data_IF_867509955470
#
_entry.id   IF_867509955470
#
_cell.length_a   1.000
_cell.length_b   1.000
_cell.length_c   1.000
_cell.angle_alpha   90.00
_cell.angle_beta   90.00
_cell.angle_gamma   90.00
#
_symmetry.space_group_name_H-M   'P 1'
#
loop_
_entity.id
_entity.type
_entity.pdbx_description
1 polymer ?
#
# COMPACT_ATOMS: atom_id res chain seq x y z
N UNK A 1 -18.10 7.26 15.89
CA UNK A 1 -18.70 8.18 15.22
C UNK A 1 -20.03 7.89 14.73
N UNK A 2 -21.04 7.88 14.39
CA UNK A 2 -22.20 7.44 13.87
C UNK A 2 -21.88 8.19 12.48
N UNK A 3 -22.32 7.68 11.29
CA UNK A 3 -22.56 8.62 9.76
C UNK A 3 -23.36 9.15 9.91
N UNK A 4 -23.63 10.47 9.40
CA UNK A 4 -24.61 11.40 8.86
C UNK A 4 -25.29 11.11 7.52
N UNK A 5 -24.69 9.69 6.94
CA UNK A 5 -25.60 10.21 5.04
C UNK A 5 -26.38 8.67 5.08
N UNK A 6 -26.65 8.01 6.14
CA UNK A 6 -27.49 7.14 6.28
C UNK A 6 -27.21 5.79 5.86
N UNK A 7 -25.75 5.71 5.37
CA UNK A 7 -25.16 4.83 5.58
C UNK A 7 -24.84 3.78 7.11
N UNK A 8 -24.70 2.15 6.54
CA UNK A 8 -23.67 1.48 7.50
C UNK A 8 -22.18 2.45 8.14
N UNK A 9 -22.53 2.01 9.69
CA UNK A 9 -21.25 2.57 10.13
C UNK A 9 -19.55 1.89 9.83
N UNK A 10 -18.66 2.32 9.58
CA UNK A 10 -17.58 2.13 9.47
C UNK A 10 -17.24 1.12 10.74
N UNK A 11 -16.51 -0.10 10.18
CA UNK A 11 -16.06 -1.13 11.22
C UNK A 11 -15.13 -0.71 12.13
N UNK A 12 -15.19 -1.00 13.33
CA UNK A 12 -14.15 -0.97 14.22
C UNK A 12 -12.65 -1.37 13.82
N UNK A 13 -11.71 -1.49 14.32
CA UNK A 13 -10.48 -2.73 13.95
C UNK A 13 -10.39 -3.41 14.83
N UNK A 14 -11.13 -3.61 15.92
CA UNK A 14 -11.79 -5.47 16.30
C UNK A 14 -12.66 -5.93 15.47
N UNK A 15 -13.77 -5.19 15.07
CA UNK A 15 -14.10 -6.15 13.70
C UNK A 15 -14.09 -6.45 12.44
N UNK A 16 -12.29 -5.65 12.19
CA UNK A 16 -11.75 -6.33 11.02
C UNK A 16 -10.74 -7.27 11.61
N UNK A 17 -10.93 -7.77 12.99
CA UNK A 17 -10.27 -8.61 12.57
C UNK A 17 -11.03 -10.31 13.46
N UNK A 18 -12.03 -9.79 12.91
CA UNK A 18 -13.25 -11.22 12.75
C UNK A 18 -12.57 -11.90 11.17
N UNK A 19 -12.69 -13.09 11.57
CA UNK A 19 -11.91 -14.60 10.42
C UNK A 19 -12.95 -14.21 9.22
N UNK A 20 -14.34 -13.39 9.51
CA UNK A 20 -15.30 -13.77 8.36
C UNK A 20 -14.75 -12.89 7.60
N UNK A 21 -14.59 -11.56 7.85
CA UNK A 21 -13.75 -10.18 7.62
C UNK A 21 -12.52 -10.77 7.35
N UNK A 22 -11.48 -10.84 7.55
CA UNK A 22 -10.24 -11.33 6.99
C UNK A 22 -10.63 -12.38 5.65
N UNK A 23 -11.42 -13.27 5.64
CA UNK A 23 -11.36 -14.06 4.57
C UNK A 23 -12.05 -13.09 3.47
N UNK A 24 -13.07 -12.45 3.96
CA UNK A 24 -13.67 -11.42 2.69
C UNK A 24 -12.60 -10.67 1.61
N UNK A 25 -11.72 -10.16 3.00
CA UNK A 25 -10.22 -8.99 2.47
C UNK A 25 -9.66 -9.49 1.47
N UNK A 26 -9.36 -10.67 1.95
CA UNK A 26 -8.38 -11.96 1.58
C UNK A 26 -9.02 -12.31 -0.37
N UNK A 27 -10.26 -12.15 -0.24
CA UNK A 27 -11.26 -12.59 -1.49
C UNK A 27 -10.98 -11.47 -2.16
N UNK A 28 -10.89 -10.23 -2.28
CA UNK A 28 -10.80 -9.15 -2.21
C UNK A 28 -9.64 -8.80 -2.64
N UNK A 29 -8.54 -9.12 -1.85
CA UNK A 29 -7.08 -9.24 -2.72
C UNK A 29 -6.46 -9.91 -3.97
N UNK A 30 -7.36 -11.48 -3.68
CA UNK A 30 -6.78 -11.83 -4.69
C UNK A 30 -7.80 -11.93 -6.04
N UNK A 31 -8.74 -10.93 -6.20
CA UNK A 31 -9.16 -10.34 -7.64
C UNK A 31 -8.79 -8.94 -7.76
N UNK A 32 -8.20 -8.05 -6.88
CA UNK A 32 -7.20 -7.19 -7.06
C UNK A 32 -6.36 -7.62 -7.97
N UNK A 33 -5.18 -8.71 -7.26
CA UNK A 33 -4.14 -9.45 -8.03
C UNK A 33 -4.53 -10.10 -9.33
N UNK A 34 -5.64 -10.58 -9.90
CA UNK A 34 -5.34 -10.84 -10.71
C UNK A 34 -6.35 -10.11 -11.80
N UNK A 35 -6.70 -8.49 -11.43
CA UNK A 35 -7.18 -7.81 -12.14
C UNK A 35 -5.94 -7.21 -13.17
N UNK A 36 -6.27 -6.87 -14.77
CA UNK A 36 -5.48 -6.54 -15.67
C UNK A 36 -6.16 -5.37 -16.43
N UNK A 37 -5.61 -4.90 -17.13
CA UNK A 37 -5.59 -3.49 -17.44
C UNK A 37 -5.96 -3.17 -18.99
N UNK A 38 -6.51 -4.60 -19.50
CA UNK A 38 -7.39 -5.01 -20.46
C UNK A 38 -8.28 -4.01 -20.91
N UNK A 39 -9.32 -3.04 -19.84
CA UNK A 39 -10.16 -2.24 -20.07
C UNK A 39 -10.14 -1.29 -19.78
N UNK A 40 -8.65 -0.59 -19.89
CA UNK A 40 -8.43 0.63 -19.06
C UNK A 40 -8.12 1.53 -20.13
N UNK A 41 -8.36 3.06 -20.62
CA UNK A 41 -8.05 3.65 -21.43
C UNK A 41 -6.33 3.65 -21.82
N UNK A 42 -5.88 3.84 -20.46
CA UNK A 42 -4.35 3.66 -20.52
C UNK A 42 -3.46 2.92 -19.62
N UNK A 43 -2.64 2.67 -19.80
CA UNK A 43 -1.46 1.93 -18.06
C UNK A 43 -1.63 3.09 -17.14
N UNK A 44 -1.48 4.52 -17.59
CA UNK A 44 -1.45 5.20 -16.23
C UNK A 44 -2.69 5.12 -15.52
N UNK A 45 -4.01 4.90 -16.45
CA UNK A 45 -5.35 4.92 -15.54
C UNK A 45 -5.13 3.53 -14.80
N UNK A 46 -4.87 2.61 -15.47
CA UNK A 46 -4.50 1.20 -14.64
C UNK A 46 -3.78 1.49 -13.83
N UNK A 47 -2.94 1.84 -13.75
CA UNK A 47 -1.91 1.72 -12.27
C UNK A 47 -2.42 2.94 -11.45
N UNK A 48 -2.92 3.50 -11.66
CA UNK A 48 -3.43 4.61 -10.82
C UNK A 48 -5.12 4.22 -10.00
N UNK A 49 -5.63 3.82 -10.45
CA UNK A 49 -6.61 2.82 -10.17
C UNK A 49 -6.34 1.39 -9.34
N UNK A 50 -4.98 0.71 -9.70
CA UNK A 50 -4.47 -0.28 -8.96
C UNK A 50 -4.25 0.27 -7.78
N UNK A 51 -3.30 1.24 -7.72
CA UNK A 51 -2.60 2.02 -6.45
C UNK A 51 -3.75 2.68 -5.70
N UNK A 52 -4.58 3.41 -6.20
CA UNK A 52 -5.84 4.11 -5.10
C UNK A 52 -6.79 2.47 -4.23
N UNK A 53 -6.50 1.60 -4.87
CA UNK A 53 -6.94 0.19 -3.92
C UNK A 53 -6.53 -0.13 -2.84
N UNK A 54 -4.92 -0.10 -3.19
CA UNK A 54 -3.96 -0.74 -2.54
C UNK A 54 -3.68 -0.22 -0.90
N UNK A 55 -3.42 1.51 -1.30
CA UNK A 55 -3.24 2.22 0.21
C UNK A 55 -4.16 2.16 1.17
N UNK A 56 -5.75 2.32 0.68
CA UNK A 56 -6.54 2.15 1.64
C UNK A 56 -6.97 0.56 2.43
N UNK A 57 -6.41 -0.40 1.40
CA UNK A 57 -6.59 -1.52 1.86
C UNK A 57 -5.87 -1.59 3.00
N UNK A 58 -4.31 -1.18 2.57
CA UNK A 58 -3.30 -1.28 3.78
C UNK A 58 -3.66 -0.80 4.78
N UNK A 59 -4.11 0.66 4.83
CA UNK A 59 -4.89 1.19 6.11
C UNK A 59 -5.71 0.66 6.78
N UNK A 60 -6.83 0.19 6.03
CA UNK A 60 -8.37 -0.64 6.93
C UNK A 60 -7.47 -1.80 7.53
N UNK A 61 -7.07 -2.44 7.48
CA UNK A 61 -6.39 -4.18 7.65
C UNK A 61 -5.48 -3.86 8.96
N UNK A 62 -6.12 -4.33 10.09
CA UNK A 62 -5.37 -4.44 11.54
C UNK A 62 -3.86 -5.33 11.52
N UNK A 63 -2.62 -4.57 12.00
CA UNK A 63 -1.39 -5.10 12.33
C UNK A 63 -1.41 -6.42 12.09
N UNK A 64 -0.89 -7.34 11.12
CA UNK A 64 -0.99 -9.38 10.68
C UNK A 64 -0.68 -9.71 9.65
N UNK A 65 -0.68 -10.75 9.21
CA UNK A 65 -0.17 -11.60 8.04
C UNK A 65 -1.53 -11.31 6.65
N UNK A 66 -2.49 -10.99 7.21
CA UNK A 66 -3.12 -10.47 5.47
C UNK A 66 -2.65 -9.16 5.40
N UNK A 67 -2.12 -7.57 6.07
CA UNK A 67 -1.68 -6.87 6.02
C UNK A 67 -0.45 -6.41 5.10
N UNK A 68 0.55 -7.90 5.73
CA UNK A 68 2.05 -8.04 5.57
C UNK A 68 1.53 -8.61 3.58
N UNK A 69 0.85 -9.63 3.20
CA UNK A 69 0.17 -10.22 2.06
C UNK A 69 0.55 -9.36 1.47
N UNK A 70 -0.84 -7.90 1.51
CA UNK A 70 -1.19 -6.84 0.95
C UNK A 70 -0.09 -5.94 0.58
N UNK A 71 0.72 -5.74 1.54
CA UNK A 71 1.82 -4.64 1.20
C UNK A 71 2.73 -5.16 0.38
N UNK A 72 3.16 -6.49 0.43
CA UNK A 72 4.02 -7.48 -0.35
C UNK A 72 3.51 -7.79 -1.89
N UNK A 73 2.28 -7.58 -1.62
CA UNK A 73 1.18 -7.48 -3.35
C UNK A 73 1.71 -6.28 -3.86
N UNK A 74 1.89 -5.01 -3.11
CA UNK A 74 1.44 -3.77 -3.61
C UNK A 74 3.12 -3.39 -4.09
N UNK A 75 3.82 -4.30 -3.21
CA UNK A 75 5.35 -3.39 -3.56
C UNK A 75 6.05 -4.78 -4.78
N UNK A 76 5.45 -5.40 -5.05
CA UNK A 76 5.79 -6.40 -6.26
C UNK A 76 4.77 -5.77 -7.39
N UNK A 77 4.01 -5.05 -7.58
CA UNK A 77 3.14 -4.49 -8.18
C UNK A 77 3.84 -3.52 -8.75
N UNK A 78 4.13 -2.47 -8.05
CA UNK A 78 4.78 -1.35 -8.15
C UNK A 78 6.24 -1.83 -8.91
N UNK A 79 6.47 -2.93 -8.71
CA UNK A 79 8.25 -2.92 -9.20
C UNK A 79 7.89 -3.51 -10.47
N UNK A 80 6.87 -4.47 -10.91
CA UNK A 80 6.84 -4.93 -11.79
C UNK A 80 6.33 -4.02 -13.21
N UNK A 81 5.95 -2.30 -12.64
CA UNK A 81 5.08 -1.68 -13.12
C UNK A 81 5.95 -0.87 -13.93
N UNK A 82 5.70 -0.81 -15.43
CA UNK A 82 6.12 -0.32 -16.78
C UNK A 82 5.81 1.24 -16.37
N UNK A 83 5.16 1.57 -15.60
CA UNK A 83 4.89 2.96 -14.81
C UNK A 83 6.63 3.74 -14.47
N UNK A 84 6.69 3.18 -13.93
CA UNK A 84 8.24 3.14 -13.35
C UNK A 84 9.56 3.86 -14.73
N UNK A 85 9.08 3.27 -16.04
CA UNK A 85 10.20 3.96 -17.29
C UNK A 85 9.27 4.47 -17.63
N UNK A 86 7.90 4.64 -17.89
CA UNK A 86 7.13 5.59 -18.91
C UNK A 86 6.56 6.76 -18.46
N UNK A 87 6.18 7.00 -17.01
CA UNK A 87 6.13 8.16 -16.33
C UNK A 87 6.70 8.25 -14.82
N UNK A 88 8.07 7.88 -14.65
CA UNK A 88 9.40 7.87 -13.23
C UNK A 88 8.20 9.00 -12.40
N UNK A 89 7.54 10.04 -12.22
CA UNK A 89 7.20 10.92 -11.34
C UNK A 89 5.89 10.03 -10.91
N UNK A 90 5.06 9.36 -11.85
CA UNK A 90 3.93 9.14 -11.07
C UNK A 90 4.02 8.37 -10.69
N UNK A 91 4.80 6.81 -10.73
CA UNK A 91 5.55 6.18 -10.29
C UNK A 91 5.98 6.25 -9.04
N UNK A 92 6.78 7.33 -8.86
CA UNK A 92 7.51 8.05 -7.33
C UNK A 92 6.71 8.47 -6.74
N UNK A 93 5.27 8.88 -7.17
CA UNK A 93 4.13 9.36 -5.89
C UNK A 93 4.05 8.33 -5.10
N UNK A 94 3.34 7.16 -5.80
CA UNK A 94 2.89 5.88 -5.54
C UNK A 94 3.92 5.54 -4.36
N UNK A 95 5.42 5.04 -4.71
CA UNK A 95 6.04 5.02 -3.86
C UNK A 95 6.72 5.46 -2.95
N UNK A 96 6.44 7.21 -2.81
CA UNK A 96 6.39 7.97 -1.83
C UNK A 96 5.33 7.77 -0.81
N UNK A 97 4.23 8.09 -1.47
CA UNK A 97 2.84 7.37 -0.77
C UNK A 97 3.09 6.25 0.56
N UNK A 98 3.74 5.03 -0.27
CA UNK A 98 3.62 3.78 0.48
C UNK A 98 4.93 4.45 1.83
N UNK A 99 5.99 4.91 1.33
CA UNK A 99 7.10 5.12 2.26
C UNK A 99 7.07 5.93 3.29
N UNK A 100 5.94 6.77 2.78
CA UNK A 100 5.24 7.77 4.21
C UNK A 100 3.82 7.77 4.42
N UNK A 101 3.41 6.21 4.62
CA UNK A 101 1.99 5.98 4.70
C UNK A 101 1.42 6.54 6.11
N UNK A 102 -0.07 7.53 5.41
CA UNK A 102 -0.35 7.91 6.43
C UNK A 102 -0.88 7.34 7.76
N UNK A 103 -0.53 8.19 8.74
CA UNK A 103 -1.06 7.24 10.37
C UNK A 103 -0.25 6.39 11.08
N UNK A 104 0.79 5.93 9.70
CA UNK A 104 1.83 5.07 10.36
C UNK A 104 2.69 4.79 11.55
N UNK A 105 2.98 4.52 12.69
CA UNK A 105 3.75 4.93 13.15
C UNK A 105 4.84 3.87 13.37
N UNK A 106 6.24 4.10 14.25
CA UNK A 106 7.33 3.87 13.90
C UNK A 106 7.46 2.72 13.71
N UNK A 107 6.59 1.53 14.13
CA UNK A 107 6.83 0.13 13.91
C UNK A 107 6.14 -0.06 12.92
N UNK A 108 5.38 0.26 12.06
CA UNK A 108 4.70 0.86 10.97
C UNK A 108 5.89 0.46 9.70
N UNK A 109 5.94 1.79 10.13
CA UNK A 109 7.85 2.76 9.37
C UNK A 109 8.60 1.23 9.00
N UNK A 110 8.74 1.12 10.00
CA UNK A 110 10.18 0.20 10.05
C UNK A 110 9.44 -1.54 9.20
N UNK A 111 8.10 -1.76 9.58
CA UNK A 111 7.89 -2.75 8.22
C UNK A 111 7.56 -2.51 7.36
N UNK A 112 7.07 -1.40 6.78
CA UNK A 112 6.75 -1.14 5.17
C UNK A 112 8.67 -1.09 4.72
N UNK A 113 9.31 -0.42 5.83
CA UNK A 113 10.76 -0.56 4.60
C UNK A 113 11.31 -1.79 4.97
N UNK A 114 11.27 -2.99 5.90
CA UNK A 114 11.78 -4.26 5.61
C UNK A 114 11.14 -4.65 4.60
N UNK A 115 9.54 -4.60 4.26
CA UNK A 115 9.19 -5.22 2.98
C UNK A 115 9.88 -4.81 1.64
N UNK A 116 9.64 -3.44 1.87
CA UNK A 116 9.91 -3.24 0.26
C UNK A 116 11.86 -3.63 0.34
N UNK A 117 12.92 -3.40 1.41
CA UNK A 117 14.08 -4.18 1.37
C UNK A 117 13.69 -5.77 0.82
N UNK A 118 13.35 -6.25 1.26
CA UNK A 118 12.57 -7.74 1.03
C UNK A 118 12.26 -8.20 -0.70
N UNK A 119 11.18 -7.33 -0.68
CA UNK A 119 10.37 -7.69 -2.47
C UNK A 119 10.67 -6.17 -3.12
N UNK A 120 11.16 -5.28 -3.03
CA UNK A 120 10.92 -4.10 -3.46
C UNK A 120 12.43 -4.58 -4.75
N UNK A 121 11.87 -3.35 -5.79
CA UNK A 121 13.04 -3.23 -6.88
C UNK A 121 14.22 -2.56 -6.35
N UNK A 122 15.49 -2.04 -6.83
CA UNK A 122 16.35 -1.55 -6.32
C UNK A 122 16.16 0.05 -6.31
N UNK A 123 15.54 0.29 -7.21
CA UNK A 123 15.18 2.03 -6.90
C UNK A 123 14.33 1.83 -5.98
N UNK A 124 13.42 1.47 -5.75
CA UNK A 124 12.29 1.72 -4.29
C UNK A 124 13.24 1.43 -3.44
N UNK A 125 13.87 0.42 -3.08
CA UNK A 125 15.08 0.28 -2.21
C UNK A 125 16.16 1.27 -1.90
N UNK A 126 16.51 1.94 -2.47
CA UNK A 126 17.00 3.13 -3.15
C UNK A 126 16.13 4.45 -2.39
N UNK A 127 14.95 4.41 -2.69
CA UNK A 127 13.88 5.47 -1.62
C UNK A 127 13.81 5.06 -0.79
N UNK A 128 13.73 4.38 -0.13
CA UNK A 128 13.47 3.71 1.46
C UNK A 128 14.13 3.97 2.02
N UNK A 129 16.04 3.59 1.48
CA UNK A 129 17.17 3.96 2.30
C UNK A 129 17.30 5.58 2.63
N UNK A 130 16.96 6.16 2.01
CA UNK A 130 16.89 7.51 1.17
C UNK A 130 15.72 8.29 2.74
N UNK A 131 15.01 8.17 2.59
CA UNK A 131 13.47 8.21 3.26
C UNK A 131 14.26 7.90 4.98
N UNK A 132 14.90 6.54 5.28
CA UNK A 132 15.06 6.32 6.55
C UNK A 132 16.51 7.22 6.93
N UNK A 133 17.30 7.65 6.01
CA UNK A 133 18.47 8.46 6.12
C UNK A 133 17.93 10.07 6.73
N UNK A 134 16.70 10.60 5.68
CA UNK A 134 16.48 12.04 6.07
C UNK A 134 15.99 11.75 7.59
N UNK A 135 14.83 10.61 8.13
CA UNK A 135 14.21 10.41 9.19
C UNK A 135 15.41 11.05 10.57
N UNK A 136 16.40 9.92 10.04
CA UNK A 136 17.62 9.81 11.22
C UNK A 136 18.38 11.38 11.30
N UNK A 137 18.67 12.06 10.26
CA UNK A 137 18.94 13.21 9.97
C UNK A 137 17.83 14.52 10.77
N UNK A 138 17.16 14.48 10.67
CA UNK A 138 16.05 15.86 11.29
C UNK A 138 15.68 15.02 13.16
N UNK A 139 16.07 14.05 13.38
CA UNK A 139 16.00 12.59 14.59
C UNK A 139 17.42 13.97 15.49
N UNK A 140 18.19 14.16 14.98
CA UNK A 140 19.40 14.70 15.61
C UNK A 140 19.83 16.16 15.75
N UNK A 141 18.74 16.98 15.15
CA UNK A 141 18.61 18.31 15.25
C UNK A 141 17.66 18.41 16.09
#
# INVERSE_FOLDING_TARGET
>A
PSRTDGLAQFLTVEQRQDPAWEAQALDFLNEVEKWKGEHDETQSNYFDQVCFIYIPLIELMPPGALRDKVLASYIRFLGISPIQKSNPPEWYLEVNRLIHLQDAGPEDQARIRREILDGGDDVMRLYAEVAALERKGGAAN
#
